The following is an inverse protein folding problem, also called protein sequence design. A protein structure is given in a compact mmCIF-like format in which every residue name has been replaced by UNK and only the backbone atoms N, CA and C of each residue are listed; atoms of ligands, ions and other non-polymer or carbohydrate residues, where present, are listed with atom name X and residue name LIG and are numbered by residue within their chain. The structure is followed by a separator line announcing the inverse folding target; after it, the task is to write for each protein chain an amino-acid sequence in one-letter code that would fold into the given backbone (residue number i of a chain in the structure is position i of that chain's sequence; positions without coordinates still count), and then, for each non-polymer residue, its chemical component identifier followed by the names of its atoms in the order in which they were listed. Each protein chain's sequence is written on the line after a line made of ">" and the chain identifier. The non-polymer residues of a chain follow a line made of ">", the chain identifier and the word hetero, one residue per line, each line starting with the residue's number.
data_IF_098521462987
#
_entry.id   IF_098521462987
#
_cell.length_a   1.000
_cell.length_b   1.000
_cell.length_c   1.000
_cell.angle_alpha   90.00
_cell.angle_beta   90.00
_cell.angle_gamma   90.00
#
_symmetry.space_group_name_H-M   'P 1'
#
loop_
_entity.id
_entity.type
_entity.pdbx_description
1 polymer ?
#
# COMPACT_ATOMS: atom_id res chain seq x y z
N UNK A 1 -59.03 11.52 -33.68
CA UNK A 1 -57.53 11.96 -32.51
C UNK A 1 -56.93 10.39 -32.62
N UNK A 2 -55.43 10.30 -32.90
CA UNK A 2 -55.17 8.95 -33.12
C UNK A 2 -54.41 8.83 -31.75
N UNK A 3 -54.63 7.28 -31.14
CA UNK A 3 -54.03 6.61 -29.84
C UNK A 3 -52.94 6.50 -30.01
N UNK A 4 -51.48 7.21 -29.47
CA UNK A 4 -50.20 6.51 -29.80
C UNK A 4 -50.25 5.48 -28.67
N UNK A 5 -50.05 3.93 -29.62
CA UNK A 5 -49.63 2.86 -28.64
C UNK A 5 -48.38 3.21 -27.47
N UNK A 6 -48.82 3.12 -26.84
CA UNK A 6 -47.31 3.14 -25.67
C UNK A 6 -46.73 2.06 -25.47
N UNK A 7 -45.44 1.89 -25.93
CA UNK A 7 -44.76 0.70 -25.50
C UNK A 7 -44.39 0.44 -23.87
N UNK A 8 -45.26 -0.52 -23.95
CA UNK A 8 -45.16 -1.38 -22.70
C UNK A 8 -44.19 -2.72 -22.54
N UNK A 9 -43.05 -2.50 -21.53
CA UNK A 9 -42.50 -3.48 -21.45
C UNK A 9 -43.61 -5.17 -20.64
N UNK A 10 -42.96 -6.20 -21.76
CA UNK A 10 -43.66 -7.17 -21.43
C UNK A 10 -43.33 -8.42 -20.00
N UNK A 11 -44.08 -8.83 -19.56
CA UNK A 11 -43.70 -9.62 -18.23
C UNK A 11 -42.17 -10.53 -18.68
N UNK A 12 -42.62 -11.20 -19.68
CA UNK A 12 -40.95 -12.01 -20.02
C UNK A 12 -40.14 -11.27 -20.19
N UNK A 13 -40.12 -9.86 -21.12
CA UNK A 13 -38.90 -8.76 -21.15
C UNK A 13 -38.30 -8.70 -19.85
N UNK A 14 -39.08 -8.56 -18.65
CA UNK A 14 -38.58 -7.95 -17.19
C UNK A 14 -38.14 -9.08 -16.27
N UNK A 15 -38.45 -10.32 -16.68
CA UNK A 15 -38.19 -11.50 -16.04
C UNK A 15 -36.78 -12.27 -16.43
N UNK A 16 -36.90 -11.88 -18.08
CA UNK A 16 -35.37 -12.23 -18.49
C UNK A 16 -34.29 -11.12 -18.45
N UNK A 17 -34.66 -10.02 -17.96
CA UNK A 17 -33.55 -8.69 -17.77
C UNK A 17 -32.96 -9.22 -16.50
N UNK A 18 -33.83 -9.31 -15.10
CA UNK A 18 -33.65 -9.17 -13.96
C UNK A 18 -32.84 -10.65 -13.91
N UNK A 19 -32.84 -11.29 -14.53
CA UNK A 19 -32.19 -12.68 -14.36
C UNK A 19 -30.41 -12.56 -14.95
N UNK A 20 -30.79 -11.83 -16.10
CA UNK A 20 -29.55 -11.42 -16.32
C UNK A 20 -28.59 -10.65 -16.03
N UNK A 21 -29.15 -9.47 -15.41
CA UNK A 21 -28.42 -8.91 -14.12
C UNK A 21 -28.00 -9.53 -13.04
N UNK A 22 -28.56 -10.13 -12.21
CA UNK A 22 -28.57 -10.84 -11.30
C UNK A 22 -27.26 -11.88 -11.65
N UNK A 23 -26.78 -12.70 -12.65
CA UNK A 23 -25.59 -13.49 -13.15
C UNK A 23 -24.59 -12.58 -13.18
N UNK A 24 -24.79 -11.44 -14.03
CA UNK A 24 -23.70 -10.06 -14.73
C UNK A 24 -23.33 -9.73 -13.06
N UNK A 25 -24.03 -9.27 -11.91
CA UNK A 25 -23.51 -8.82 -10.98
C UNK A 25 -22.81 -9.62 -10.13
N UNK A 26 -23.63 -11.34 -9.92
CA UNK A 26 -22.27 -12.46 -9.34
C UNK A 26 -21.25 -12.31 -9.25
N UNK A 27 -20.82 -12.36 -10.94
CA UNK A 27 -19.28 -12.21 -11.21
C UNK A 27 -18.70 -10.87 -11.33
N UNK A 28 -19.32 -9.78 -11.23
CA UNK A 28 -18.72 -8.05 -11.61
C UNK A 28 -17.90 -8.49 -9.27
N UNK A 29 -18.94 -8.26 -8.84
CA UNK A 29 -17.99 -8.37 -7.50
C UNK A 29 -17.12 -9.20 -6.92
N UNK A 30 -16.84 -10.50 -7.38
CA UNK A 30 -15.66 -11.10 -7.47
C UNK A 30 -14.48 -10.67 -7.99
N UNK A 31 -14.30 -10.15 -9.12
CA UNK A 31 -13.53 -9.33 -9.83
C UNK A 31 -13.38 -8.13 -9.30
N UNK A 32 -14.25 -7.10 -8.92
CA UNK A 32 -14.40 -5.90 -8.02
C UNK A 32 -12.84 -5.85 -6.97
N UNK A 33 -13.38 -6.93 -5.95
CA UNK A 33 -12.25 -7.36 -5.12
C UNK A 33 -11.24 -7.31 -4.95
N UNK A 34 -10.81 -8.38 -6.18
CA UNK A 34 -9.80 -8.41 -6.42
C UNK A 34 -8.52 -7.51 -7.22
N UNK A 35 -9.16 -6.75 -7.59
CA UNK A 35 -8.56 -5.40 -8.40
C UNK A 35 -8.43 -4.32 -7.22
N UNK A 36 -9.75 -4.41 -6.38
CA UNK A 36 -9.42 -2.99 -5.42
C UNK A 36 -8.03 -3.35 -4.29
N UNK A 37 -7.88 -5.09 -4.11
CA UNK A 37 -6.39 -5.15 -3.39
C UNK A 37 -5.63 -4.74 -4.00
N UNK A 38 -5.30 -5.11 -5.33
CA UNK A 38 -4.06 -5.05 -6.41
C UNK A 38 -3.54 -2.82 -6.74
N UNK A 39 -4.87 -2.67 -6.61
CA UNK A 39 -4.99 -1.07 -6.19
C UNK A 39 -4.45 -0.45 -5.14
N UNK A 40 -4.65 -1.26 -4.06
CA UNK A 40 -4.03 -1.10 -2.58
C UNK A 40 -2.29 -1.11 -2.39
N UNK A 41 -2.42 -2.74 -2.71
CA UNK A 41 -0.42 -2.71 -2.91
C UNK A 41 -0.01 -2.26 -3.98
N UNK A 42 -0.61 -1.77 -5.17
CA UNK A 42 0.70 -0.64 -5.73
C UNK A 42 0.56 0.47 -5.12
N UNK A 43 -0.40 1.06 -4.38
CA UNK A 43 -0.28 2.65 -3.48
C UNK A 43 0.70 1.63 -2.28
N UNK A 44 0.77 1.04 -1.82
CA UNK A 44 1.61 0.76 -0.58
C UNK A 44 2.92 0.76 -1.46
N UNK A 45 3.54 0.09 -2.30
CA UNK A 45 4.81 0.14 -3.23
C UNK A 45 4.87 1.85 -3.00
N UNK A 46 4.11 2.56 -3.94
CA UNK A 46 4.72 3.34 -4.03
C UNK A 46 4.52 5.11 -2.78
N UNK A 47 4.56 4.52 -1.68
CA UNK A 47 4.62 5.07 -0.55
C UNK A 47 5.96 4.58 0.28
N UNK A 48 6.16 3.04 -0.40
CA UNK A 48 7.33 2.93 0.63
C UNK A 48 8.62 3.37 -0.58
N UNK A 49 8.24 3.12 -1.31
CA UNK A 49 9.56 4.69 -2.88
C UNK A 49 9.78 5.90 -2.31
N UNK A 50 8.54 6.55 -1.80
CA UNK A 50 8.57 7.80 -1.12
C UNK A 50 9.42 7.96 -0.06
N UNK A 51 9.13 7.10 1.01
CA UNK A 51 9.81 7.06 2.36
C UNK A 51 11.45 6.62 2.34
N UNK A 52 11.66 5.68 0.92
CA UNK A 52 12.93 5.36 1.02
C UNK A 52 13.51 6.80 0.20
N UNK A 53 12.94 7.68 -0.64
CA UNK A 53 13.46 9.05 -1.08
C UNK A 53 13.72 9.99 0.36
N UNK A 54 13.39 9.99 1.21
CA UNK A 54 13.24 10.49 2.27
C UNK A 54 14.28 9.91 3.31
N UNK A 55 14.36 9.16 2.95
CA UNK A 55 15.60 8.02 3.95
C UNK A 55 16.90 8.71 3.23
N UNK A 56 16.83 8.34 1.79
CA UNK A 56 18.12 8.81 1.43
C UNK A 56 18.75 10.32 1.48
N UNK A 57 17.42 11.35 1.24
CA UNK A 57 18.08 13.10 1.55
C UNK A 57 18.43 13.27 3.09
N UNK A 58 17.89 12.37 4.31
CA UNK A 58 18.21 12.05 5.25
C UNK A 58 19.99 11.68 5.57
N UNK A 59 20.04 10.90 4.99
CA UNK A 59 21.39 9.87 4.90
C UNK A 59 22.43 11.22 4.11
N UNK A 60 21.88 11.83 2.90
CA UNK A 60 22.85 12.96 2.48
C UNK A 60 23.13 13.95 3.12
N UNK A 61 22.60 14.60 4.41
CA UNK A 61 22.73 15.43 4.93
C UNK A 61 23.42 15.18 6.61
N UNK A 62 22.86 14.06 6.96
CA UNK A 62 23.52 13.39 8.11
C UNK A 62 24.84 12.41 8.18
N UNK A 63 25.31 11.75 6.95
CA UNK A 63 26.09 10.78 6.56
C UNK A 63 25.33 8.97 6.96
N UNK A 64 24.33 9.24 7.75
CA UNK A 64 24.27 8.03 8.11
C UNK A 64 22.55 7.99 7.98
N UNK A 65 21.69 6.66 8.28
CA UNK A 65 20.48 6.43 7.81
C UNK A 65 20.21 6.44 9.76
N UNK A 66 19.27 6.89 9.93
CA UNK A 66 18.53 7.34 11.77
C UNK A 66 18.69 6.16 12.09
N UNK A 67 19.20 6.11 13.92
CA UNK A 67 19.31 4.80 14.46
C UNK A 67 18.06 4.20 14.79
N UNK A 68 16.79 4.97 14.93
CA UNK A 68 15.66 4.48 15.19
C UNK A 68 14.64 5.04 14.57
N UNK A 69 14.13 4.68 14.03
CA UNK A 69 12.82 5.38 12.90
C UNK A 69 11.38 4.90 13.33
N UNK A 70 9.99 5.22 13.68
CA UNK A 70 8.73 4.80 13.48
C UNK A 70 8.04 5.48 12.63
N UNK A 71 7.21 4.39 11.74
CA UNK A 71 6.98 5.28 10.57
C UNK A 71 5.35 5.38 10.63
N UNK A 72 4.80 6.19 11.96
CA UNK A 72 3.30 6.88 12.40
C UNK A 72 2.75 7.54 11.03
N UNK A 73 1.63 6.65 10.54
CA UNK A 73 1.09 7.60 9.39
C UNK A 73 0.26 8.73 9.88
N UNK A 74 0.66 10.10 8.79
CA UNK A 74 0.28 11.58 8.98
C UNK A 74 1.47 11.90 10.04
N UNK A 75 2.33 11.27 10.66
CA UNK A 75 3.94 12.26 11.14
C UNK A 75 4.57 12.69 10.06
N UNK A 76 5.77 13.42 10.93
CA UNK A 76 6.59 14.14 10.21
C UNK A 76 7.64 13.34 10.01
N UNK A 77 8.45 13.28 8.84
CA UNK A 77 9.98 12.42 9.69
C UNK A 77 11.02 13.54 9.22
N UNK A 78 11.78 14.00 10.41
CA UNK A 78 12.80 14.75 10.33
C UNK A 78 14.06 14.55 11.22
N UNK A 79 14.85 15.51 11.16
CA UNK A 79 15.92 15.33 11.89
C UNK A 79 16.09 15.28 13.38
N UNK A 80 15.08 16.30 14.33
CA UNK A 80 14.96 16.01 15.30
C UNK A 80 13.22 16.58 15.21
N UNK A 81 12.66 15.48 15.58
CA UNK A 81 10.75 15.79 16.01
C UNK A 81 10.38 15.84 17.50
N UNK A 82 11.51 16.38 17.88
CA UNK A 82 11.52 17.00 19.32
C UNK A 82 11.48 18.66 19.73
N UNK A 83 11.94 19.33 18.69
CA UNK A 83 12.26 20.42 18.68
C UNK A 83 11.50 21.56 18.27
N UNK A 84 11.20 22.44 19.31
CA UNK A 84 10.75 23.80 18.75
C UNK A 84 11.61 24.55 17.93
N UNK A 85 12.61 24.29 17.20
CA UNK A 85 13.86 25.04 16.83
C UNK A 85 12.86 25.22 15.45
N UNK A 86 13.34 26.51 14.58
CA UNK A 86 12.58 26.82 13.27
C UNK A 86 13.45 26.25 12.02
N UNK A 87 15.03 25.73 12.46
CA UNK A 87 15.51 24.95 11.71
C UNK A 87 15.95 23.77 11.55
N UNK A 88 14.80 22.86 12.23
CA UNK A 88 14.17 21.63 11.66
C UNK A 88 14.25 20.91 10.15
N UNK A 89 15.25 19.60 9.76
CA UNK A 89 14.79 19.88 8.57
C UNK A 89 13.61 18.81 8.46
N UNK A 90 13.17 19.00 7.45
CA UNK A 90 12.10 17.78 7.23
C UNK A 90 12.19 16.91 5.74
N UNK A 91 12.33 16.28 6.11
CA UNK A 91 12.49 15.32 4.94
C UNK A 91 10.97 14.54 4.19
N UNK A 92 9.90 14.56 5.21
CA UNK A 92 9.00 14.33 4.38
C UNK A 92 7.91 14.83 5.38
N UNK A 93 7.46 15.33 4.98
CA UNK A 93 6.39 16.38 5.74
C UNK A 93 4.54 15.47 6.33
N UNK A 94 4.98 14.21 5.20
CA UNK A 94 3.79 13.37 5.86
C UNK A 94 3.73 11.92 5.69
N UNK A 95 4.43 11.09 6.39
CA UNK A 95 4.55 9.94 6.48
C UNK A 95 2.96 9.21 5.83
N UNK A 96 2.85 8.65 4.50
CA UNK A 96 2.49 8.02 4.13
C UNK A 96 1.09 7.03 5.00
N UNK A 97 -0.28 6.94 5.14
CA UNK A 97 -0.68 5.90 5.86
C UNK A 97 -1.49 4.49 5.04
N UNK A 98 -1.30 3.50 5.02
CA UNK A 98 -1.77 2.54 4.65
C UNK A 98 -2.81 2.12 4.48
N UNK A 99 -3.64 1.71 3.04
CA UNK A 99 -4.77 2.53 2.90
C UNK A 99 -6.51 1.37 3.58
N UNK A 100 -5.50 0.23 4.49
CA UNK A 100 -6.59 0.15 5.36
C UNK A 100 -5.93 0.60 6.94
N UNK A 101 -4.85 0.59 7.25
CA UNK A 101 -4.55 1.60 8.37
C UNK A 101 -4.58 0.07 9.50
N UNK A 102 -4.62 -1.40 9.29
CA UNK A 102 -4.43 -2.51 10.26
C UNK A 102 -2.88 -2.44 10.72
N UNK A 103 -2.77 -3.24 11.80
CA UNK A 103 -1.20 -3.73 12.40
C UNK A 103 -0.06 -4.54 11.51
N UNK A 104 -0.99 -4.99 10.34
CA UNK A 104 0.15 -6.25 9.68
C UNK A 104 0.77 -5.85 8.57
N UNK A 105 -0.41 -4.55 8.25
CA UNK A 105 -0.10 -3.34 6.58
C UNK A 105 0.45 -2.36 7.05
N UNK A 106 0.96 -1.87 8.50
CA UNK A 106 1.87 -0.64 8.53
C UNK A 106 2.86 -0.54 8.11
N UNK A 107 3.37 -0.16 7.63
CA UNK A 107 5.09 0.54 6.98
C UNK A 107 5.99 0.51 7.89
N UNK A 108 6.78 -0.31 7.85
CA UNK A 108 8.19 -0.86 8.88
C UNK A 108 9.53 -0.67 8.39
N UNK A 109 10.10 -0.02 9.25
CA UNK A 109 11.40 0.43 8.89
C UNK A 109 12.44 -0.78 10.04
N UNK A 110 13.43 -1.13 9.31
CA UNK A 110 14.72 -1.87 10.36
C UNK A 110 16.34 -1.71 9.55
N UNK A 111 16.82 -0.68 10.66
CA UNK A 111 17.99 -0.51 9.80
C UNK A 111 19.27 -2.00 10.79
N UNK A 112 19.75 -1.95 9.18
CA UNK A 112 20.42 -2.99 9.55
C UNK A 112 22.35 -2.29 10.01
N UNK A 113 22.76 -1.10 9.67
CA UNK A 113 24.17 -0.58 10.10
C UNK A 113 23.63 0.81 9.45
N UNK A 114 24.86 2.06 9.31
CA UNK A 114 24.47 3.31 9.14
C UNK A 114 24.73 3.31 7.71
N UNK A 115 24.79 2.75 7.03
CA UNK A 115 24.55 2.47 5.42
C UNK A 115 23.32 1.52 4.76
N UNK A 116 22.65 0.58 5.72
CA UNK A 116 21.84 -0.53 5.12
C UNK A 116 20.15 -0.20 5.74
N UNK A 117 19.66 -0.22 5.21
CA UNK A 117 18.44 -0.51 5.93
C UNK A 117 17.33 -1.02 5.47
N UNK A 118 16.28 -2.11 5.72
CA UNK A 118 14.95 -2.49 5.60
C UNK A 118 13.83 -1.91 5.51
N UNK A 119 13.31 -1.96 4.37
CA UNK A 119 11.85 -1.22 4.77
C UNK A 119 10.69 -2.55 3.60
N UNK A 120 9.70 -2.60 4.70
CA UNK A 120 8.71 -3.70 4.06
C UNK A 120 7.23 -2.99 4.86
N UNK A 121 6.54 -3.72 3.93
CA UNK A 121 5.04 -4.13 4.26
C UNK A 121 4.37 -5.01 3.84
N UNK A 122 3.16 -5.64 4.37
CA UNK A 122 2.34 -6.85 3.97
C UNK A 122 1.57 -6.39 2.72
N UNK A 123 1.62 -7.20 1.61
CA UNK A 123 0.52 -7.20 0.66
C UNK A 123 -0.97 -7.84 0.65
N UNK A 124 -1.91 -6.99 0.28
CA UNK A 124 -3.20 -8.11 0.60
C UNK A 124 -3.31 -9.06 -0.67
N UNK A 125 -2.51 -9.27 -1.75
CA UNK A 125 -2.93 -10.07 -2.97
C UNK A 125 -1.84 -11.16 -2.82
N UNK A 126 -1.04 -11.45 -1.45
CA UNK A 126 0.15 -11.87 -0.87
C UNK A 126 1.08 -12.37 -3.02
N UNK A 127 1.21 -10.85 -2.98
CA UNK A 127 2.00 -11.29 -4.23
C UNK A 127 2.94 -9.74 -3.90
N UNK A 128 4.25 -10.43 -2.75
CA UNK A 128 5.18 -9.52 -2.36
C UNK A 128 6.43 -10.01 -3.06
N UNK A 129 7.90 -9.30 -2.96
CA UNK A 129 8.78 -9.01 -3.71
C UNK A 129 9.87 -10.25 -3.32
N UNK A 130 9.44 -11.07 -3.34
CA UNK A 130 10.74 -12.33 -2.35
C UNK A 130 11.41 -12.53 -3.70
N UNK A 131 12.59 -12.72 -2.96
CA UNK A 131 13.90 -13.35 -4.06
C UNK A 131 13.85 -15.14 -4.30
N UNK A 132 14.44 -15.84 -4.99
CA UNK A 132 14.38 -17.05 -4.61
C UNK A 132 15.17 -17.40 -3.50
N UNK A 133 15.36 -16.99 -2.74
CA UNK A 133 16.08 -16.91 -1.48
C UNK A 133 15.16 -16.54 -0.14
N UNK A 134 14.14 -16.21 -0.67
CA UNK A 134 12.93 -15.32 0.46
C UNK A 134 13.66 -14.50 1.54
N UNK A 135 14.70 -13.31 1.15
CA UNK A 135 15.83 -13.21 1.69
C UNK A 135 15.60 -11.36 1.72
N UNK A 136 14.71 -10.87 0.80
CA UNK A 136 14.24 -9.51 0.56
C UNK A 136 13.56 -9.15 2.06
N UNK A 137 13.39 -9.57 3.11
CA UNK A 137 11.84 -9.56 3.57
C UNK A 137 12.45 -10.57 5.57
N UNK A 138 13.35 -10.78 5.33
CA UNK A 138 13.80 -11.63 6.92
C UNK A 138 14.78 -11.65 6.93
N UNK A 139 15.70 -11.08 8.38
CA UNK A 139 16.95 -12.29 8.66
C UNK A 139 16.48 -13.46 9.27
N UNK A 140 14.93 -14.08 9.53
CA UNK A 140 14.75 -15.06 10.55
C UNK A 140 14.19 -16.13 9.50
N UNK A 141 14.92 -17.71 9.39
CA UNK A 141 14.63 -18.17 8.35
C UNK A 141 13.42 -19.21 9.22
N UNK A 142 12.24 -18.88 9.82
CA UNK A 142 11.79 -20.10 10.19
C UNK A 142 9.95 -19.99 10.30
N UNK A 143 9.40 -18.30 8.92
CA UNK A 143 8.23 -18.96 8.20
C UNK A 143 8.02 -17.55 7.23
N UNK A 144 8.51 -17.93 6.11
CA UNK A 144 9.00 -16.63 4.72
C UNK A 144 7.75 -16.64 4.28
N UNK A 145 6.97 -16.38 3.85
CA UNK A 145 5.66 -16.01 3.39
C UNK A 145 6.10 -14.89 2.49
N UNK A 146 5.62 -15.37 1.32
CA UNK A 146 5.51 -14.21 0.05
C UNK A 146 5.10 -12.96 0.32
N UNK A 147 4.63 -12.63 1.57
CA UNK A 147 3.39 -11.80 1.39
C UNK A 147 3.95 -10.32 1.37
N UNK A 148 5.63 -10.50 1.76
CA UNK A 148 5.98 -8.67 2.14
C UNK A 148 6.34 -8.06 0.51
N UNK A 149 6.09 -7.24 0.52
CA UNK A 149 6.99 -5.81 0.08
C UNK A 149 7.85 -5.59 0.02
N UNK A 150 9.39 -5.35 -0.11
CA UNK A 150 10.75 -5.28 0.55
C UNK A 150 11.23 -4.37 -0.64
N UNK A 151 11.84 -3.17 0.23
CA UNK A 151 12.77 -2.23 -1.06
C UNK A 151 13.88 -2.06 0.50
N UNK A 152 15.55 -1.80 0.05
CA UNK A 152 16.21 -1.55 0.40
C UNK A 152 17.24 -0.14 0.10
N UNK A 153 17.74 0.63 0.32
CA UNK A 153 18.74 1.24 -0.01
C UNK A 153 19.17 0.67 -1.43
N UNK A 154 18.75 1.86 -2.28
CA UNK A 154 19.15 1.97 -3.75
C UNK A 154 21.09 1.22 -4.09
#
# INVERSE_FOLDING_TARGET
>A
MFYKKQKAFTLIELLVTITIVVILSTVGLANYASVAKKGRDSRRQADLEQIRGALELYKADNGSYPEDLTLTCNDEFGYDSNSDNVNDIVYMKQIPCDPKNEDDYVYSYEREDAFNYNLKAKMEAEEGNCDNNFQNCSSDTEDIECDYYCLTNP
#
